data_IF_623961233916
#
_entry.id   IF_623961233916
#
_cell.length_a   1.000
_cell.length_b   1.000
_cell.length_c   1.000
_cell.angle_alpha   90.00
_cell.angle_beta   90.00
_cell.angle_gamma   90.00
#
_symmetry.space_group_name_H-M   'P 1'
#
loop_
_entity.id
_entity.type
_entity.pdbx_description
1 polymer ?
#
# COMPACT_ATOMS: atom_id res chain seq x y z
N UNK A 1 11.39 10.15 10.33
CA UNK A 1 10.77 9.66 11.21
C UNK A 1 11.80 7.98 11.16
N UNK A 2 11.67 7.43 12.27
CA UNK A 2 12.66 6.01 12.20
C UNK A 2 12.27 5.09 11.43
N UNK A 3 10.16 5.18 11.63
CA UNK A 3 10.04 3.75 10.46
C UNK A 3 10.01 3.99 9.03
N UNK A 4 9.70 5.37 8.52
CA UNK A 4 10.03 5.13 7.42
C UNK A 4 11.34 4.91 6.82
N UNK A 5 12.26 5.08 7.55
CA UNK A 5 14.06 4.64 7.36
C UNK A 5 14.13 3.40 7.19
N UNK A 6 13.25 2.57 8.41
CA UNK A 6 13.62 1.33 8.71
C UNK A 6 13.19 0.54 7.26
N UNK A 7 11.26 1.09 7.03
CA UNK A 7 10.76 0.17 5.86
C UNK A 7 11.56 0.61 4.50
N UNK A 8 12.33 1.48 4.33
CA UNK A 8 13.45 1.37 2.93
C UNK A 8 14.57 0.44 3.42
N UNK A 9 15.08 0.40 4.41
CA UNK A 9 16.09 0.02 4.45
C UNK A 9 15.74 -1.97 4.31
N UNK A 10 14.79 -2.24 5.23
CA UNK A 10 13.98 -3.65 4.73
C UNK A 10 13.52 -3.66 3.16
N UNK A 11 13.59 -2.34 2.61
CA UNK A 11 12.85 -2.48 1.17
C UNK A 11 11.47 -3.51 1.29
N UNK A 12 10.64 -2.91 2.25
CA UNK A 12 9.49 -3.27 2.42
C UNK A 12 8.03 -2.60 1.27
N UNK A 13 8.70 -1.15 0.65
CA UNK A 13 7.88 -0.34 -0.18
C UNK A 13 7.93 -0.43 -1.54
N UNK A 14 6.94 -0.37 -1.92
CA UNK A 14 6.49 -1.07 -3.38
C UNK A 14 5.57 0.58 -3.99
N UNK A 15 6.46 1.34 -5.30
CA UNK A 15 5.22 2.14 -6.01
C UNK A 15 3.87 1.74 -5.63
N UNK A 16 2.71 2.76 -5.15
CA UNK A 16 1.90 2.26 -5.41
C UNK A 16 1.31 3.62 -6.35
N UNK A 17 0.48 3.19 -7.36
CA UNK A 17 -0.33 4.11 -8.23
C UNK A 17 -2.12 3.70 -8.59
N UNK A 18 -2.79 4.53 -8.36
CA UNK A 18 -4.09 4.34 -9.04
C UNK A 18 -4.97 5.20 -9.98
N UNK A 19 -5.38 5.10 -10.68
CA UNK A 19 -6.16 5.07 -11.89
C UNK A 19 -7.26 6.09 -11.79
N UNK A 20 -7.51 6.68 -12.42
CA UNK A 20 -9.31 7.48 -11.95
C UNK A 20 -9.87 8.36 -12.46
N UNK A 21 -10.54 8.07 -13.16
CA UNK A 21 -11.28 8.59 -14.74
C UNK A 21 -12.19 9.99 -13.99
N UNK A 22 -11.83 10.93 -14.14
CA UNK A 22 -12.78 12.48 -13.22
C UNK A 22 -13.63 13.10 -14.52
N UNK A 23 -15.48 12.07 -14.77
CA UNK A 23 -16.39 13.30 -15.60
C UNK A 23 -15.74 13.72 -16.72
N UNK A 24 -16.02 12.58 -18.33
CA UNK A 24 -15.37 13.12 -19.62
C UNK A 24 -14.05 13.86 -19.96
N UNK A 25 -13.02 13.90 -18.88
CA UNK A 25 -11.90 13.98 -18.82
C UNK A 25 -11.12 13.26 -19.01
N UNK A 26 -9.78 13.69 -19.63
CA UNK A 26 -8.55 12.21 -19.24
C UNK A 26 -8.67 11.47 -18.20
N UNK A 27 -8.16 10.14 -18.35
CA UNK A 27 -7.89 9.45 -17.37
C UNK A 27 -6.51 9.88 -16.29
N UNK A 28 -6.70 10.47 -15.17
CA UNK A 28 -5.66 10.75 -14.64
C UNK A 28 -5.12 9.27 -13.28
N UNK A 29 -4.09 10.03 -13.11
CA UNK A 29 -3.13 8.26 -12.32
C UNK A 29 -2.74 9.15 -11.03
N UNK A 30 -3.12 8.97 -9.82
CA UNK A 30 -2.22 9.29 -8.88
C UNK A 30 -1.09 8.64 -8.70
N UNK A 31 -0.14 8.86 -8.23
CA UNK A 31 1.28 8.36 -8.92
C UNK A 31 2.09 9.02 -7.41
N UNK A 32 3.69 8.77 -6.98
CA UNK A 32 4.27 8.91 -6.57
C UNK A 32 4.34 8.64 -4.60
N UNK A 33 3.35 7.51 -4.45
CA UNK A 33 2.96 7.13 -3.59
C UNK A 33 3.88 6.48 -3.17
N UNK A 34 3.75 5.05 -2.04
CA UNK A 34 4.45 3.89 -1.64
C UNK A 34 3.65 3.35 -0.69
N UNK A 35 3.24 2.21 -0.80
CA UNK A 35 2.89 1.19 -0.33
C UNK A 35 3.56 -0.41 0.62
N UNK A 36 3.56 -0.45 1.69
CA UNK A 36 4.37 -2.02 2.00
C UNK A 36 3.70 -3.02 1.07
N UNK A 37 4.67 -3.50 0.80
CA UNK A 37 4.00 -5.03 -0.01
C UNK A 37 4.39 -6.05 0.96
N UNK A 38 3.22 -6.90 1.03
CA UNK A 38 2.88 -8.05 1.84
C UNK A 38 3.32 -9.09 1.62
N UNK A 39 3.94 -9.25 0.45
CA UNK A 39 5.13 -9.92 0.15
C UNK A 39 6.38 -9.68 0.62
N UNK A 40 6.60 -8.47 0.21
CA UNK A 40 8.03 -8.32 1.11
C UNK A 40 8.38 -8.33 2.99
N UNK A 41 6.97 -8.42 3.16
CA UNK A 41 6.80 -8.58 4.56
C UNK A 41 6.91 -10.43 5.06
N UNK A 42 6.71 -10.69 4.28
CA UNK A 42 6.62 -12.21 4.12
C UNK A 42 8.26 -12.81 3.93
N UNK A 43 9.13 -11.75 3.26
CA UNK A 43 10.37 -12.30 3.09
C UNK A 43 11.14 -11.55 4.66
N UNK A 44 10.54 -11.09 5.63
CA UNK A 44 11.29 -10.81 6.59
C UNK A 44 11.93 -11.79 7.27
N UNK A 45 14.02 -11.49 7.34
CA UNK A 45 14.24 -12.50 8.22
C UNK A 45 14.23 -12.57 9.57
N UNK A 46 14.05 -13.73 10.52
CA UNK A 46 13.49 -13.53 11.68
C UNK A 46 14.14 -12.45 12.59
N UNK A 47 15.44 -12.26 12.63
CA UNK A 47 16.37 -10.81 13.12
C UNK A 47 15.85 -9.23 12.92
N UNK A 48 14.60 -9.60 11.51
CA UNK A 48 14.85 -8.32 10.84
C UNK A 48 12.91 -8.32 11.65
N UNK A 49 12.67 -9.54 12.01
CA UNK A 49 10.78 -9.50 12.53
C UNK A 49 10.98 -9.23 13.72
N UNK A 50 12.14 -9.50 14.49
CA UNK A 50 12.31 -9.18 15.45
C UNK A 50 12.20 -7.43 15.73
N UNK A 51 13.37 -7.28 15.62
CA UNK A 51 13.42 -5.74 15.50
C UNK A 51 12.67 -4.86 15.39
N UNK A 52 11.43 -5.32 14.15
CA UNK A 52 9.89 -4.55 14.42
C UNK A 52 8.95 -4.61 15.44
N UNK A 53 8.98 -5.97 15.63
CA UNK A 53 8.69 -6.20 17.15
C UNK A 53 8.82 -5.43 18.84
N UNK A 54 10.15 -5.52 18.11
CA UNK A 54 10.84 -4.90 19.43
C UNK A 54 10.39 -3.18 19.76
N UNK A 55 10.49 -2.54 18.64
CA UNK A 55 10.24 -1.32 18.48
C UNK A 55 8.81 -0.88 18.10
N UNK A 56 7.72 -1.62 18.05
CA UNK A 56 6.82 -1.33 17.87
C UNK A 56 5.90 -0.94 16.43
N UNK A 57 6.94 -1.55 15.58
CA UNK A 57 7.16 -0.84 14.40
C UNK A 57 6.69 -2.34 13.40
N UNK A 58 6.04 -3.07 13.40
CA UNK A 58 5.01 -4.10 13.14
C UNK A 58 3.45 -3.89 13.01
N UNK A 59 3.54 -3.31 13.93
CA UNK A 59 1.89 -2.48 13.81
C UNK A 59 1.73 -1.25 12.93
N UNK A 60 2.62 -0.79 12.63
CA UNK A 60 2.35 0.60 12.03
C UNK A 60 2.71 -0.06 10.66
N UNK A 61 3.49 -1.35 10.22
CA UNK A 61 3.22 -1.84 8.94
C UNK A 61 1.51 -2.25 9.08
N UNK A 62 1.25 -3.15 9.56
CA UNK A 62 -0.08 -4.09 9.63
C UNK A 62 -1.14 -2.43 9.54
N UNK A 63 -1.08 -1.40 10.39
CA UNK A 63 -2.05 0.30 10.34
C UNK A 63 -1.58 0.47 8.70
N UNK A 64 -0.66 0.46 8.28
CA UNK A 64 -0.15 1.33 7.13
C UNK A 64 -1.04 0.18 5.98
N UNK A 65 -0.75 -0.97 5.66
CA UNK A 65 -1.34 -2.30 4.96
C UNK A 65 -2.82 -1.80 4.76
N UNK A 66 -3.69 -2.17 5.86
CA UNK A 66 -5.31 -1.54 6.39
C UNK A 66 -5.44 0.06 5.71
N UNK A 67 -4.55 0.60 6.08
CA UNK A 67 -4.80 2.44 5.44
C UNK A 67 -5.08 2.18 3.74
N UNK A 68 -4.16 1.66 3.27
CA UNK A 68 -3.99 1.40 1.87
C UNK A 68 -5.54 0.22 1.62
N UNK A 69 -5.82 -0.25 2.04
CA UNK A 69 -6.88 -1.49 1.59
C UNK A 69 -8.15 -0.16 1.86
N UNK A 70 -8.21 0.36 2.64
CA UNK A 70 -9.41 1.01 3.22
C UNK A 70 -9.54 2.71 2.01
N UNK A 71 -8.65 2.89 1.48
CA UNK A 71 -8.19 3.94 0.63
C UNK A 71 -8.76 3.50 -0.83
N UNK A 72 -8.16 2.28 -0.99
CA UNK A 72 -8.83 1.52 -2.18
C UNK A 72 -10.48 1.56 -2.09
N UNK A 73 -11.04 0.98 -1.08
CA UNK A 73 -12.56 0.61 -0.88
C UNK A 73 -13.02 1.75 -0.95
N UNK A 74 -12.25 2.75 -0.35
CA UNK A 74 -13.00 4.04 -0.48
C UNK A 74 -13.13 4.52 -1.95
N UNK A 75 -12.05 4.39 -2.72
CA UNK A 75 -12.19 4.91 -3.94
C UNK A 75 -13.12 4.41 -4.79
N UNK A 76 -13.24 3.09 -4.56
CA UNK A 76 -14.02 2.11 -5.25
C UNK A 76 -16.09 2.45 -5.04
N UNK A 77 -15.86 2.75 -3.86
CA UNK A 77 -17.41 2.93 -3.15
C UNK A 77 -17.55 4.50 -3.70
N UNK A 78 -17.01 4.84 -3.82
CA UNK A 78 -17.31 6.62 -4.58
C UNK A 78 -18.08 6.58 -5.63
N UNK A 79 -19.10 7.42 -5.97
CA UNK A 79 -19.88 7.82 -7.01
C UNK A 79 -19.26 8.30 -7.96
N UNK A 80 -17.86 8.19 -8.13
CA UNK A 80 -16.76 8.50 -9.51
C UNK A 80 -17.14 7.32 -10.33
N UNK A 81 -17.50 7.63 -11.73
CA UNK A 81 -18.44 6.65 -12.71
C UNK A 81 -17.08 5.84 -12.75
N UNK A 82 -17.23 4.52 -12.27
CA UNK A 82 -16.27 3.62 -12.70
C UNK A 82 -15.05 3.13 -13.34
N UNK A 83 -13.55 3.70 -12.47
CA UNK A 83 -12.83 3.48 -12.16
C UNK A 83 -12.34 1.91 -13.29
N UNK A 84 -11.51 1.60 -13.94
CA UNK A 84 -10.69 0.51 -14.25
C UNK A 84 -9.76 0.94 -13.46
N UNK A 85 -9.58 0.98 -11.83
CA UNK A 85 -8.32 0.98 -10.87
C UNK A 85 -7.49 -0.74 -11.67
N UNK A 86 -6.71 -0.48 -12.09
CA UNK A 86 -5.60 -1.62 -12.87
C UNK A 86 -4.68 -1.48 -11.70
N UNK A 87 -4.68 -2.02 -10.40
CA UNK A 87 -4.01 -1.91 -9.56
C UNK A 87 -3.06 -3.87 -9.53
N UNK A 88 -1.77 -3.86 -9.98
CA UNK A 88 -1.00 -4.99 -9.64
C UNK A 88 -0.92 -5.45 -8.60
N UNK A 89 -2.53 -5.99 -7.99
CA UNK A 89 -1.65 -6.36 -6.26
C UNK A 89 -2.59 -7.87 -6.79
N UNK A 90 -1.56 -9.40 -6.41
CA UNK A 90 -2.16 -10.58 -6.57
C UNK A 90 -3.61 -11.13 -5.89
N UNK A 91 -3.76 -10.26 -5.28
CA UNK A 91 -5.02 -11.06 -4.12
C UNK A 91 -6.25 -9.80 -3.99
N UNK A 92 -6.85 -9.24 -4.31
CA UNK A 92 -8.03 -8.60 -4.20
C UNK A 92 -8.96 -9.43 -5.08
N UNK A 93 -9.24 -10.60 -4.99
CA UNK A 93 -10.28 -11.60 -5.93
C UNK A 93 -10.63 -12.04 -4.81
N UNK A 94 -11.27 -11.24 -4.00
CA UNK A 94 -12.91 -11.71 -3.48
C UNK A 94 -14.24 -11.23 -3.88
#
# INVERSE_FOLDING_TARGET
MAFCRKSQEFKLLTPFSAKFEISEKTPQTLTGFYAVSRDRVKELTDLQLRQLVQLDELELIYTHIQSVINFERYLNNSRVPSSKILFHHPLLQF
#
